data_IF_393921506959
#
_entry.id   IF_393921506959
#
_cell.length_a   1.000
_cell.length_b   1.000
_cell.length_c   1.000
_cell.angle_alpha   90.00
_cell.angle_beta   90.00
_cell.angle_gamma   90.00
#
_symmetry.space_group_name_H-M   'P 1'
#
loop_
_entity.id
_entity.type
_entity.pdbx_description
1 polymer ?
#
# COMPACT_ATOMS: atom_id res chain seq x y z
N UNK A 1 7.82 17.46 -11.36
CA UNK A 1 7.52 17.57 -10.09
C UNK A 1 6.75 15.99 -9.74
N UNK A 2 7.69 15.15 -8.72
CA UNK A 2 7.06 13.98 -8.22
C UNK A 2 5.79 14.38 -7.33
N UNK A 3 4.86 13.80 -8.24
CA UNK A 3 3.77 13.70 -7.46
C UNK A 3 3.96 12.56 -6.27
N UNK A 4 4.15 13.00 -4.99
CA UNK A 4 4.35 12.41 -4.19
C UNK A 4 2.27 11.60 -3.41
N UNK A 5 2.48 10.56 -4.76
CA UNK A 5 0.99 9.64 -4.30
C UNK A 5 1.10 9.77 -2.56
N UNK A 6 -0.18 9.52 -2.35
CA UNK A 6 -0.50 9.82 -0.75
C UNK A 6 -0.56 8.61 0.58
N UNK A 7 -0.08 7.94 -0.41
CA UNK A 7 0.59 5.98 -0.06
C UNK A 7 2.03 4.93 -1.31
N UNK A 8 2.64 4.67 -0.18
CA UNK A 8 3.56 3.67 -0.84
C UNK A 8 2.78 2.19 -0.89
N UNK A 9 3.81 1.53 -1.51
CA UNK A 9 3.23 -0.23 -1.74
C UNK A 9 4.74 -0.77 -1.82
N UNK A 10 4.16 -2.19 -1.13
CA UNK A 10 5.07 -3.48 -1.77
C UNK A 10 4.30 -4.77 -2.06
N UNK A 11 4.91 -4.94 -3.06
CA UNK A 11 4.42 -6.47 -3.20
C UNK A 11 5.21 -7.70 -3.35
N UNK A 12 4.34 -7.96 -2.06
CA UNK A 12 4.28 -9.68 -1.98
C UNK A 12 3.55 -10.97 -2.61
N UNK A 13 4.81 -11.32 -3.80
CA UNK A 13 4.19 -12.43 -4.76
C UNK A 13 3.82 -13.78 -4.01
N UNK A 14 4.36 -14.47 -3.15
CA UNK A 14 4.31 -15.33 -2.65
C UNK A 14 3.41 -15.52 -2.06
N UNK A 15 2.43 -14.49 -1.32
CA UNK A 15 1.40 -15.05 -0.74
C UNK A 15 0.15 -13.80 -1.24
N UNK A 16 0.37 -12.96 -2.45
CA UNK A 16 -0.11 -12.55 -2.96
C UNK A 16 -1.33 -11.56 -1.83
N UNK A 17 0.18 -10.37 -1.47
CA UNK A 17 -0.49 -9.20 -0.56
C UNK A 17 0.45 -8.15 -0.93
N UNK A 18 -0.11 -7.03 -1.14
CA UNK A 18 0.13 -5.99 -1.34
C UNK A 18 0.25 -5.20 0.69
N UNK A 19 1.23 -4.93 0.47
CA UNK A 19 1.63 -4.00 2.14
C UNK A 19 1.72 -2.37 1.75
N UNK A 20 0.92 -1.70 2.43
CA UNK A 20 0.96 -0.54 1.77
C UNK A 20 0.77 0.67 3.21
N UNK A 21 1.51 1.49 2.57
CA UNK A 21 2.13 2.16 4.10
C UNK A 21 1.42 3.80 3.59
N UNK A 22 0.38 4.50 4.34
CA UNK A 22 -0.11 5.47 3.74
C UNK A 22 0.42 6.60 4.17
N UNK A 23 1.09 7.83 3.46
CA UNK A 23 2.25 8.97 3.89
C UNK A 23 1.33 10.42 3.78
N UNK A 24 0.17 9.95 4.39
CA UNK A 24 -0.62 11.10 4.71
C UNK A 24 -1.70 11.21 6.32
N UNK A 25 -1.94 12.25 6.64
CA UNK A 25 -2.92 12.43 7.76
C UNK A 25 -4.52 12.59 7.11
N UNK A 26 -4.57 12.84 5.92
CA UNK A 26 -6.18 12.62 5.44
C UNK A 26 -6.44 11.23 4.82
N UNK A 27 -6.92 10.76 5.90
CA UNK A 27 -6.76 9.36 5.55
C UNK A 27 -8.33 8.98 4.83
N UNK A 28 -8.96 9.72 4.54
CA UNK A 28 -10.43 9.37 4.25
C UNK A 28 -10.55 9.55 2.65
N UNK A 29 -9.66 10.59 1.95
CA UNK A 29 -10.01 10.84 0.71
C UNK A 29 -8.81 9.57 -0.03
N UNK A 30 -7.78 9.14 1.02
CA UNK A 30 -6.75 8.23 0.37
C UNK A 30 -7.14 6.99 0.39
N UNK A 31 -8.01 6.32 2.01
CA UNK A 31 -9.04 4.89 1.48
C UNK A 31 -9.62 4.73 0.36
N UNK A 32 -10.81 5.44 -0.05
CA UNK A 32 -11.50 5.78 -0.82
C UNK A 32 -10.84 4.90 -2.17
N UNK A 33 -9.22 6.07 -2.79
CA UNK A 33 -8.57 5.89 -3.82
C UNK A 33 -7.31 4.85 -3.43
N UNK A 34 -7.20 4.35 -2.92
CA UNK A 34 -6.49 3.22 -2.55
C UNK A 34 -6.99 1.95 -3.10
N UNK A 35 -8.76 2.11 -2.07
CA UNK A 35 -9.74 0.81 -2.39
C UNK A 35 -10.01 0.50 -3.66
N UNK A 36 -10.40 1.78 -4.67
CA UNK A 36 -10.17 1.53 -6.24
C UNK A 36 -8.88 1.23 -6.89
N UNK A 37 -7.79 1.38 -6.46
CA UNK A 37 -6.45 1.21 -7.39
C UNK A 37 -6.28 -0.22 -7.03
N UNK A 38 -6.16 -0.48 -5.75
CA UNK A 38 -5.84 -1.74 -5.65
C UNK A 38 -6.60 -2.98 -6.30
N UNK A 39 -7.97 -2.76 -6.29
CA UNK A 39 -8.87 -3.83 -6.68
C UNK A 39 -8.21 -3.66 -8.25
N UNK A 40 -8.36 -2.64 -9.29
CA UNK A 40 -8.33 -2.66 -11.06
C UNK A 40 -6.83 -2.95 -11.30
N UNK A 41 -6.04 -2.97 -10.30
CA UNK A 41 -4.38 -3.10 -10.34
C UNK A 41 -3.88 -4.87 -9.98
N UNK A 42 -4.78 -4.91 -9.23
CA UNK A 42 -3.89 -6.11 -7.94
C UNK A 42 -5.58 -6.92 -7.96
N UNK A 43 -6.15 -7.34 -8.46
CA UNK A 43 -7.71 -7.88 -8.56
C UNK A 43 -7.60 -9.17 -7.21
N UNK A 44 -6.56 -10.22 -7.60
CA UNK A 44 -6.54 -11.45 -6.80
C UNK A 44 -5.17 -11.12 -5.54
N UNK A 45 -5.07 -9.79 -4.94
CA UNK A 45 -3.95 -9.52 -4.18
C UNK A 45 -5.20 -9.07 -2.93
N UNK A 46 -3.92 -9.29 -1.46
CA UNK A 46 -5.28 -8.91 -0.28
C UNK A 46 -4.15 -7.69 0.02
N UNK A 47 -4.65 -6.51 0.64
CA UNK A 47 -4.32 -5.84 0.91
C UNK A 47 -3.95 -5.20 2.11
N UNK A 48 -2.93 -4.96 2.73
CA UNK A 48 -2.70 -4.40 3.93
C UNK A 48 -2.11 -3.11 4.76
N UNK A 49 -2.76 -2.30 5.09
CA UNK A 49 -2.37 -1.06 5.45
C UNK A 49 -1.68 -1.24 7.25
N UNK A 50 -0.11 -1.02 6.78
CA UNK A 50 0.40 -0.73 7.99
C UNK A 50 1.87 0.88 8.19
N UNK A 51 2.16 0.21 9.24
CA UNK A 51 3.03 1.62 10.01
C UNK A 51 4.49 1.53 8.93
N UNK A 52 4.77 2.94 8.66
CA UNK A 52 5.66 3.21 8.01
C UNK A 52 7.00 2.44 8.73
N UNK A 53 7.01 1.93 9.88
CA UNK A 53 8.28 0.82 10.43
C UNK A 53 8.18 -0.39 10.41
N UNK A 54 6.81 -0.85 10.02
CA UNK A 54 6.39 -2.31 9.47
C UNK A 54 6.75 -2.24 8.30
N UNK A 55 6.50 -1.36 7.45
CA UNK A 55 6.33 -1.10 5.90
C UNK A 55 7.76 -1.63 5.47
N UNK A 56 9.02 -0.87 6.42
CA UNK A 56 10.40 -0.92 5.81
C UNK A 56 10.62 -2.26 6.31
N UNK A 57 10.04 -2.79 7.49
CA UNK A 57 10.95 -4.07 7.87
C UNK A 57 10.10 -5.50 6.97
N UNK A 58 8.76 -4.74 6.39
CA UNK A 58 8.46 -6.28 5.46
C UNK A 58 9.38 -5.94 4.45
N UNK A 59 9.98 -5.06 3.79
CA UNK A 59 10.86 -4.51 2.79
C UNK A 59 12.46 -5.29 2.55
N UNK A 60 12.74 -5.58 4.12
CA UNK A 60 13.65 -5.99 4.30
C UNK A 60 14.29 -7.58 4.34
N UNK A 61 12.59 -8.34 4.91
CA UNK A 61 11.82 -9.56 4.98
C UNK A 61 11.84 -10.16 4.12
N UNK A 62 11.95 -9.67 2.83
CA UNK A 62 11.21 -9.78 1.36
C UNK A 62 12.02 -9.40 0.08
#
# INVERSE_FOLDING_TARGET
>A
VNKSTNWEFFKQDQNKILWVHICTRDLTGVAISLNKWWKTRYPEYKIRVVSKKEFEQVKIDY
#
